data_IF_889980994602
#
_entry.id   IF_889980994602
#
_cell.length_a   1.000
_cell.length_b   1.000
_cell.length_c   1.000
_cell.angle_alpha   90.00
_cell.angle_beta   90.00
_cell.angle_gamma   90.00
#
_symmetry.space_group_name_H-M   'P 1'
#
loop_
_entity.id
_entity.type
_entity.pdbx_description
1 polymer ?
#
# COMPACT_ATOMS: atom_id res chain seq x y z
N UNK A 1 5.74 8.00 -0.91
CA UNK A 1 5.90 6.63 -0.26
C UNK A 1 4.79 7.14 0.76
N UNK A 2 4.86 5.83 1.64
CA UNK A 2 3.98 6.36 3.08
C UNK A 2 4.42 5.66 4.20
N UNK A 3 4.43 5.46 5.44
CA UNK A 3 4.85 5.12 6.56
C UNK A 3 3.73 4.84 7.74
N UNK A 4 3.68 3.90 7.98
CA UNK A 4 3.11 3.40 9.24
C UNK A 4 3.79 3.20 10.53
N UNK A 5 3.84 3.82 11.58
CA UNK A 5 4.17 3.04 13.10
C UNK A 5 2.62 2.08 13.63
N UNK A 6 3.51 1.28 13.44
CA UNK A 6 3.19 0.01 14.26
C UNK A 6 3.14 -1.10 15.76
N UNK A 7 2.45 -0.94 16.28
CA UNK A 7 2.47 -1.32 17.81
C UNK A 7 2.42 -2.33 17.74
N UNK A 8 3.17 -3.63 17.93
CA UNK A 8 2.89 -5.02 17.79
C UNK A 8 1.93 -5.82 18.65
N UNK A 9 0.99 -6.32 18.46
CA UNK A 9 -0.09 -7.07 19.27
C UNK A 9 0.71 -8.51 19.85
N UNK A 10 0.19 -8.81 21.31
CA UNK A 10 1.07 -9.94 21.67
C UNK A 10 0.53 -11.27 21.69
N UNK A 11 0.51 -11.75 20.36
CA UNK A 11 -0.38 -12.87 20.23
C UNK A 11 1.03 -14.06 19.39
N UNK A 12 1.66 -14.44 20.70
CA UNK A 12 2.58 -15.12 20.14
C UNK A 12 2.22 -16.73 19.38
N UNK A 13 1.00 -17.43 19.65
CA UNK A 13 0.71 -18.37 19.29
C UNK A 13 0.70 -18.23 17.66
N UNK A 14 -0.16 -17.22 17.08
CA UNK A 14 -0.14 -16.89 15.56
C UNK A 14 1.00 -16.55 15.28
N UNK A 15 1.80 -16.12 16.21
CA UNK A 15 3.21 -15.24 15.54
C UNK A 15 4.25 -16.51 14.75
N UNK A 16 4.44 -17.58 15.93
CA UNK A 16 4.95 -18.93 16.31
C UNK A 16 4.42 -19.38 15.05
N UNK A 17 3.13 -20.18 15.07
CA UNK A 17 2.68 -21.09 13.76
C UNK A 17 2.38 -20.65 12.35
N UNK A 18 2.40 -19.11 12.05
CA UNK A 18 2.34 -18.49 11.14
C UNK A 18 3.29 -17.87 10.63
N UNK A 19 4.10 -17.42 11.28
CA UNK A 19 5.23 -16.50 11.07
C UNK A 19 4.30 -14.96 10.91
N UNK A 20 3.35 -14.80 11.91
CA UNK A 20 2.34 -13.66 11.77
C UNK A 20 2.16 -12.90 12.49
N UNK A 21 2.98 -11.75 12.32
CA UNK A 21 2.68 -10.62 13.61
C UNK A 21 1.50 -9.10 12.99
N UNK A 22 0.60 -9.30 13.96
CA UNK A 22 -0.11 -8.10 13.86
C UNK A 22 -0.02 -6.72 14.36
N UNK A 23 -0.09 -5.94 14.24
CA UNK A 23 0.11 -4.40 15.59
C UNK A 23 -1.41 -3.80 14.77
N UNK A 24 -1.24 -2.67 16.05
CA UNK A 24 -2.36 -1.47 16.12
C UNK A 24 -1.56 -0.28 15.10
N UNK A 25 -2.12 0.47 13.94
CA UNK A 25 -1.15 1.80 13.59
C UNK A 25 -1.85 2.66 14.48
N UNK A 26 -0.44 2.93 15.17
CA UNK A 26 -0.56 4.08 16.11
C UNK A 26 -0.29 5.92 15.26
N UNK A 27 0.28 5.62 14.20
CA UNK A 27 0.66 7.10 13.38
C UNK A 27 0.51 6.53 12.17
N UNK A 28 0.21 6.92 11.16
CA UNK A 28 0.50 7.31 10.28
C UNK A 28 0.93 8.68 9.26
N UNK A 29 1.74 8.60 8.29
CA UNK A 29 2.14 9.75 7.39
C UNK A 29 2.58 9.20 5.59
N UNK A 30 2.42 10.32 4.95
CA UNK A 30 3.08 10.06 3.61
C UNK A 30 3.41 10.96 3.06
N UNK A 31 4.39 11.09 1.46
CA UNK A 31 4.87 11.73 0.96
C UNK A 31 3.59 12.71 0.27
N UNK A 32 3.49 13.53 0.47
CA UNK A 32 1.96 14.68 -0.19
C UNK A 32 1.96 14.91 -1.59
N UNK A 33 3.21 14.53 -2.56
CA UNK A 33 3.30 14.85 -3.67
C UNK A 33 2.74 13.34 -4.20
N UNK A 34 2.60 12.17 -3.38
CA UNK A 34 1.59 11.26 -4.32
C UNK A 34 0.46 10.87 -3.19
N UNK A 35 0.42 11.03 -2.16
CA UNK A 35 -1.01 10.49 -1.22
C UNK A 35 -1.61 12.61 -0.40
N UNK A 36 -2.38 12.56 -1.13
CA UNK A 36 -2.99 13.94 -0.28
C UNK A 36 -4.98 14.19 -0.15
N UNK A 37 -5.45 14.85 0.56
CA UNK A 37 -6.51 14.74 1.30
C UNK A 37 -7.32 13.14 1.06
N UNK A 38 -6.46 12.12 1.84
CA UNK A 38 -7.14 11.17 1.73
C UNK A 38 -7.02 9.67 0.74
N UNK A 39 -6.13 10.48 -0.46
CA UNK A 39 -6.33 9.69 -1.68
C UNK A 39 -5.14 9.39 -2.86
N UNK A 40 -4.63 8.56 -3.38
CA UNK A 40 -3.27 8.39 -3.35
C UNK A 40 -3.55 8.87 -5.14
N UNK A 41 -2.40 9.89 -5.57
CA UNK A 41 -2.53 10.92 -6.96
C UNK A 41 -1.12 10.57 -7.77
N UNK A 42 -1.02 8.99 -7.52
CA UNK A 42 -0.27 8.71 -8.94
C UNK A 42 0.25 9.21 -10.02
N UNK A 43 -1.14 9.52 -10.82
CA UNK A 43 -1.00 9.86 -12.22
C UNK A 43 -0.45 11.28 -12.68
N UNK A 44 -0.61 11.78 -11.34
CA UNK A 44 -0.26 13.43 -11.42
C UNK A 44 1.08 13.44 -10.87
N UNK A 45 1.87 12.19 -10.36
CA UNK A 45 3.36 12.10 -9.85
C UNK A 45 4.40 11.80 -10.56
N UNK A 46 5.62 11.99 -10.39
CA UNK A 46 7.15 11.75 -11.17
C UNK A 46 6.95 9.71 -11.38
N UNK A 47 7.15 9.03 -12.23
CA UNK A 47 6.90 7.94 -12.42
C UNK A 47 7.99 7.05 -10.68
N UNK A 48 9.13 7.61 -10.85
CA UNK A 48 10.16 7.16 -9.57
C UNK A 48 9.46 7.27 -8.19
N UNK A 49 8.46 7.99 -8.02
CA UNK A 49 7.54 7.62 -6.82
C UNK A 49 6.09 7.01 -6.80
N UNK A 50 6.11 5.70 -8.17
CA UNK A 50 5.56 4.53 -7.60
C UNK A 50 5.75 3.42 -6.74
N UNK A 51 4.54 3.22 -6.23
CA UNK A 51 4.81 2.40 -5.69
C UNK A 51 4.96 0.81 -6.42
N UNK A 52 6.32 0.15 -5.80
CA UNK A 52 6.68 -1.36 -6.54
C UNK A 52 5.83 -2.44 -5.91
N UNK A 53 5.69 -3.33 -6.52
CA UNK A 53 4.92 -4.50 -6.62
C UNK A 53 5.42 -5.80 -6.79
N UNK A 54 6.17 -7.08 -6.27
CA UNK A 54 6.49 -7.98 -6.35
C UNK A 54 6.09 -9.06 -7.44
N UNK A 55 6.76 -9.56 -7.96
CA UNK A 55 6.34 -10.79 -8.57
C UNK A 55 6.91 -12.37 -8.37
N UNK A 56 8.19 -12.50 -8.82
CA UNK A 56 9.59 -13.30 -8.55
C UNK A 56 10.29 -13.24 -8.96
N UNK A 57 11.74 -13.73 -8.82
CA UNK A 57 12.91 -13.68 -9.45
C UNK A 57 13.70 -12.41 -9.90
N UNK A 58 13.66 -11.23 -8.89
CA UNK A 58 13.58 -10.28 -8.99
C UNK A 58 13.36 -9.18 -9.80
N UNK A 59 11.99 -9.29 -10.31
CA UNK A 59 11.01 -8.83 -11.54
C UNK A 59 9.32 -8.10 -10.53
N UNK A 60 9.51 -6.66 -10.52
CA UNK A 60 8.73 -5.96 -9.93
C UNK A 60 7.83 -4.94 -11.02
N UNK A 61 6.48 -5.25 -10.79
CA UNK A 61 5.56 -4.03 -11.83
C UNK A 61 5.67 -2.21 -10.73
N UNK A 62 5.82 -1.47 -11.33
CA UNK A 62 5.34 -0.35 -10.79
C UNK A 62 3.72 -0.45 -10.89
N UNK A 63 3.06 0.42 -9.83
CA UNK A 63 1.39 0.34 -9.80
C UNK A 63 1.20 1.31 -10.90
N UNK A 64 0.16 0.84 -11.68
CA UNK A 64 -0.64 1.37 -12.90
C UNK A 64 -0.99 2.56 -13.22
N UNK A 65 -1.39 2.81 -14.04
CA UNK A 65 -2.42 3.99 -14.22
C UNK A 65 -3.99 4.01 -14.03
N UNK A 66 -4.00 5.25 -12.96
CA UNK A 66 -5.69 5.06 -12.22
C UNK A 66 -6.69 5.15 -13.75
N UNK A 67 -7.72 4.16 -13.01
CA UNK A 67 -9.01 4.14 -13.74
C UNK A 67 -9.83 4.34 -12.91
N UNK A 68 -10.99 5.44 -13.35
CA UNK A 68 -11.93 5.65 -12.60
C UNK A 68 -13.44 4.87 -13.22
N UNK A 69 -14.03 4.46 -12.54
CA UNK A 69 -15.02 3.29 -12.93
C UNK A 69 -16.49 3.94 -12.29
N UNK A 70 -17.31 4.49 -13.25
CA UNK A 70 -18.71 5.19 -12.74
C UNK A 70 -19.84 3.86 -12.20
N UNK A 71 -19.78 2.76 -12.49
CA UNK A 71 -20.29 0.98 -11.95
C UNK A 71 -19.26 0.49 -11.76
N UNK A 72 -19.85 -1.09 -11.26
CA UNK A 72 -18.86 -1.82 -11.04
C UNK A 72 -18.39 -2.65 -11.99
N UNK A 73 -17.02 -3.24 -11.74
CA UNK A 73 -16.78 -4.35 -12.95
C UNK A 73 -17.92 -5.07 -13.60
N UNK A 74 -17.74 -4.83 -14.98
CA UNK A 74 -18.65 -5.77 -15.81
C UNK A 74 -19.80 -4.99 -16.39
N UNK A 75 -20.13 -3.18 -15.73
CA UNK A 75 -20.93 -2.72 -15.83
C UNK A 75 -20.52 -1.40 -16.64
N UNK A 76 -19.48 -0.83 -16.50
CA UNK A 76 -18.22 -0.30 -17.18
C UNK A 76 -17.65 -0.36 -18.50
#
# INVERSE_FOLDING_TARGET
>A
AGWLVCKVMPYPDIQQQHNLFMGDIVAAWSDDRVFRNGHWIFDDAPDELRTVHYVAGGQFYAIGKGSKFDHGPGQD
#
